data_IF_702719837076
#
_entry.id   IF_702719837076
#
_cell.length_a   1.000
_cell.length_b   1.000
_cell.length_c   1.000
_cell.angle_alpha   90.00
_cell.angle_beta   90.00
_cell.angle_gamma   90.00
#
_symmetry.space_group_name_H-M   'P 1'
#
loop_
_entity.id
_entity.type
_entity.pdbx_description
1 polymer ?
#
# COMPACT_ATOMS: atom_id res chain seq x y z
N UNK A 1 30.99 -12.70 12.33
CA UNK A 1 29.77 -12.99 11.00
C UNK A 1 28.60 -12.94 11.97
N UNK A 2 28.07 -11.79 11.99
CA UNK A 2 26.82 -11.45 12.26
C UNK A 2 25.97 -12.39 11.41
N UNK A 3 25.46 -12.70 12.07
CA UNK A 3 23.88 -13.48 11.91
C UNK A 3 22.92 -12.39 10.95
N UNK A 4 23.06 -12.12 9.49
CA UNK A 4 22.05 -11.34 9.32
C UNK A 4 20.97 -12.35 9.20
N UNK A 5 20.21 -11.71 10.33
CA UNK A 5 18.66 -12.53 10.16
C UNK A 5 18.03 -11.85 8.56
N UNK A 6 17.79 -12.37 7.94
CA UNK A 6 16.87 -13.20 6.78
C UNK A 6 15.70 -11.88 6.74
N UNK A 7 15.98 -10.52 6.61
CA UNK A 7 14.84 -9.16 6.78
C UNK A 7 14.12 -9.63 5.52
N UNK A 8 13.12 -9.82 5.00
CA UNK A 8 12.22 -9.96 4.38
C UNK A 8 11.50 -8.06 3.97
N UNK A 9 12.32 -7.75 3.26
CA UNK A 9 11.58 -6.53 2.66
C UNK A 9 11.07 -6.55 1.58
N UNK A 10 9.82 -5.31 1.42
CA UNK A 10 9.03 -5.52 0.21
C UNK A 10 8.44 -4.15 0.18
N UNK A 11 7.50 -3.72 -0.77
CA UNK A 11 6.49 -2.50 -1.06
C UNK A 11 5.23 -2.27 -0.73
N UNK A 12 4.76 -1.52 -0.13
CA UNK A 12 3.16 -1.10 -0.04
C UNK A 12 3.05 -0.04 -0.56
N UNK A 13 1.63 0.44 -0.54
CA UNK A 13 0.98 1.81 -0.57
C UNK A 13 0.02 2.00 0.46
N UNK A 14 0.40 3.45 0.87
CA UNK A 14 -0.78 4.11 2.08
C UNK A 14 -2.24 4.29 1.15
N UNK A 15 -3.37 3.62 1.59
CA UNK A 15 -4.51 3.37 0.40
C UNK A 15 -5.55 4.24 1.60
N UNK A 16 -5.59 4.64 3.13
CA UNK A 16 -6.08 5.19 3.66
C UNK A 16 -5.32 6.08 4.89
N UNK A 17 -5.65 7.39 5.09
CA UNK A 17 -5.26 8.15 6.00
C UNK A 17 -6.69 8.66 7.04
N UNK A 18 -6.54 8.53 8.08
CA UNK A 18 -7.73 8.51 9.15
C UNK A 18 -7.63 9.15 10.25
N UNK A 19 -8.16 10.91 10.36
CA UNK A 19 -7.57 11.29 11.55
C UNK A 19 -8.55 11.29 12.86
N UNK A 20 -7.95 11.14 13.73
CA UNK A 20 -8.94 10.59 14.91
C UNK A 20 -8.52 11.99 15.87
N UNK A 21 -9.34 12.29 16.76
CA UNK A 21 -9.49 13.03 18.09
C UNK A 21 -10.76 12.17 18.57
N UNK A 22 -10.08 12.05 20.28
CA UNK A 22 -10.90 11.59 20.97
C UNK A 22 -11.74 10.01 20.96
N UNK A 23 -11.29 9.63 20.08
CA UNK A 23 -12.43 7.99 18.99
C UNK A 23 -13.11 8.77 18.32
N UNK A 24 -13.16 9.75 17.93
CA UNK A 24 -13.91 10.24 16.52
C UNK A 24 -13.33 10.71 15.14
N UNK A 25 -13.47 10.02 14.13
CA UNK A 25 -12.79 10.01 12.61
C UNK A 25 -13.98 11.78 12.44
N UNK A 26 -12.58 12.76 12.12
CA UNK A 26 -12.47 14.00 11.60
C UNK A 26 -12.70 14.34 9.93
N UNK A 27 -12.64 13.50 9.61
CA UNK A 27 -12.24 13.43 7.93
C UNK A 27 -13.58 13.08 7.41
N UNK A 28 -15.16 12.77 7.97
CA UNK A 28 -16.13 12.49 7.42
C UNK A 28 -16.69 11.14 7.57
N UNK A 29 -15.12 9.78 6.70
CA UNK A 29 -15.19 8.92 6.54
C UNK A 29 -15.78 7.82 7.65
N UNK A 30 -15.89 7.13 6.98
CA UNK A 30 -16.89 5.75 8.16
C UNK A 30 -15.63 5.21 8.51
N UNK A 31 -14.60 5.50 8.60
CA UNK A 31 -13.44 5.09 10.01
C UNK A 31 -13.95 4.43 11.41
N UNK A 32 -14.51 3.59 11.66
CA UNK A 32 -14.22 2.99 12.90
C UNK A 32 -13.13 2.79 13.62
N UNK A 33 -12.63 3.59 14.82
CA UNK A 33 -11.34 2.52 15.27
C UNK A 33 -11.94 2.39 16.63
N UNK A 34 -11.20 1.33 17.32
CA UNK A 34 -11.43 0.59 18.90
C UNK A 34 -10.81 1.92 20.02
N UNK A 35 -10.58 2.68 19.32
CA UNK A 35 -9.84 3.48 20.47
C UNK A 35 -10.14 4.93 20.76
N UNK A 36 -10.11 5.30 21.77
CA UNK A 36 -10.41 6.45 22.59
C UNK A 36 -9.15 7.88 22.65
N UNK A 37 -7.80 6.87 22.65
CA UNK A 37 -6.45 7.66 22.92
C UNK A 37 -5.68 7.12 21.77
N UNK A 38 -4.42 7.97 21.21
CA UNK A 38 -3.62 7.45 20.12
C UNK A 38 -2.73 5.89 20.89
N UNK A 39 -3.02 4.87 19.70
CA UNK A 39 -2.11 3.42 20.73
C UNK A 39 -1.20 3.19 19.95
N UNK A 40 0.16 4.53 19.14
CA UNK A 40 1.35 4.31 18.94
C UNK A 40 2.15 3.45 20.11
N UNK A 41 3.15 3.06 20.09
CA UNK A 41 4.04 2.46 20.86
C UNK A 41 4.56 3.87 22.16
N UNK A 42 4.75 4.72 21.55
CA UNK A 42 4.68 5.82 21.77
C UNK A 42 3.55 6.49 23.24
N UNK A 43 2.75 6.29 23.13
CA UNK A 43 1.38 6.44 23.70
C UNK A 43 1.17 5.47 24.48
N UNK A 44 0.85 4.08 24.13
CA UNK A 44 0.61 3.29 25.17
C UNK A 44 1.45 2.83 26.31
N UNK A 45 2.39 3.46 26.24
CA UNK A 45 3.06 3.64 27.98
C UNK A 45 3.59 4.84 28.34
N UNK A 46 2.38 5.96 28.16
CA UNK A 46 2.91 7.19 28.24
C UNK A 46 1.52 7.45 29.24
N UNK A 47 1.72 8.15 30.15
CA UNK A 47 0.62 8.89 31.52
C UNK A 47 0.07 9.78 30.29
N UNK A 48 0.25 10.30 29.15
CA UNK A 48 -0.32 11.26 28.46
C UNK A 48 -0.39 10.89 26.89
N UNK A 49 -1.35 9.56 26.89
CA UNK A 49 -1.31 9.62 25.37
C UNK A 49 -2.02 10.31 24.54
N UNK A 50 -1.63 10.87 23.62
CA UNK A 50 -2.13 11.90 22.34
C UNK A 50 -3.69 11.57 22.58
N UNK A 51 -4.74 12.99 22.70
CA UNK A 51 -6.26 12.52 22.00
C UNK A 51 -6.41 12.46 20.57
N UNK A 52 -5.02 12.75 19.92
CA UNK A 52 -5.19 13.28 18.27
C UNK A 52 -4.26 12.07 17.98
N UNK A 53 -4.76 11.50 16.75
CA UNK A 53 -3.59 10.67 15.56
C UNK A 53 -4.16 10.41 14.58
N UNK A 54 -3.65 9.69 13.33
CA UNK A 54 -3.78 8.98 12.37
C UNK A 54 -3.48 7.73 12.22
N UNK A 55 -4.30 7.38 11.61
CA UNK A 55 -4.33 5.93 11.05
C UNK A 55 -3.96 5.21 9.99
N UNK A 56 -2.95 4.57 9.44
CA UNK A 56 -2.80 4.67 7.96
C UNK A 56 -2.98 3.11 7.99
N UNK A 57 -4.18 2.66 6.54
CA UNK A 57 -4.07 1.77 5.84
C UNK A 57 -3.37 1.64 4.96
N UNK A 58 -2.35 0.62 4.49
CA UNK A 58 -1.24 0.27 3.84
C UNK A 58 -1.48 -1.24 3.19
N UNK A 59 -1.97 -1.19 1.96
CA UNK A 59 -1.65 -1.92 1.07
C UNK A 59 -0.24 -2.97 0.74
N UNK A 60 -0.47 -4.24 1.09
CA UNK A 60 0.80 -4.79 0.24
C UNK A 60 0.49 -6.33 -0.07
N UNK A 61 1.44 -7.30 -0.36
CA UNK A 61 0.94 -8.50 -0.53
C UNK A 61 1.13 -9.31 0.55
N UNK A 62 -0.46 -10.23 0.42
CA UNK A 62 0.20 -11.21 1.33
C UNK A 62 1.33 -12.64 1.82
N UNK A 63 2.33 -12.24 1.05
CA UNK A 63 3.80 -13.42 1.07
C UNK A 63 4.72 -12.08 1.33
N UNK A 64 4.14 -10.77 1.70
CA UNK A 64 5.15 -9.83 2.23
C UNK A 64 4.98 -9.81 3.88
N UNK A 65 3.42 -9.42 4.19
CA UNK A 65 2.99 -9.50 5.63
C UNK A 65 1.69 -10.23 5.89
N UNK A 66 2.22 -11.86 6.08
CA UNK A 66 0.65 -12.51 6.56
C UNK A 66 0.16 -12.66 7.57
N UNK A 67 0.31 -12.14 8.93
CA UNK A 67 -0.72 -12.62 10.29
C UNK A 67 0.32 -10.77 10.94
N UNK A 68 -1.00 -11.23 12.49
CA UNK A 68 -0.74 -9.87 13.28
C UNK A 68 0.75 -10.08 13.54
N UNK A 69 1.46 -11.43 13.84
CA UNK A 69 2.67 -12.23 14.32
C UNK A 69 3.91 -10.66 13.63
N UNK A 70 3.80 -11.22 12.23
CA UNK A 70 4.74 -10.58 10.90
C UNK A 70 4.80 -8.93 11.44
N UNK A 71 3.34 -8.42 11.32
CA UNK A 71 2.83 -7.11 11.52
C UNK A 71 3.63 -6.04 12.78
N UNK A 72 3.19 -7.05 13.72
CA UNK A 72 4.10 -6.53 14.92
C UNK A 72 5.74 -6.06 14.71
N UNK A 73 6.25 -7.25 14.07
CA UNK A 73 7.76 -6.84 13.77
C UNK A 73 8.18 -6.05 12.05
N UNK A 74 7.01 -5.43 11.77
CA UNK A 74 7.50 -5.02 10.51
C UNK A 74 7.46 -3.42 11.24
N UNK A 75 8.59 -2.60 10.06
CA UNK A 75 8.74 -1.46 10.20
C UNK A 75 8.32 -0.46 8.63
N UNK A 76 7.56 0.12 8.54
CA UNK A 76 7.26 1.08 7.50
C UNK A 76 8.40 2.33 7.66
N UNK A 77 8.86 2.03 6.00
CA UNK A 77 9.74 3.14 6.12
C UNK A 77 9.35 4.02 4.73
N UNK A 78 9.00 5.50 5.18
CA UNK A 78 8.40 6.16 4.55
C UNK A 78 9.52 7.18 4.12
N UNK A 79 8.76 8.22 2.70
CA UNK A 79 9.26 8.65 2.29
C UNK A 79 11.06 8.59 1.79
N UNK A 80 11.36 7.16 1.40
CA UNK A 80 12.63 6.71 1.02
C UNK A 80 13.05 7.32 -0.37
N UNK A 81 12.93 8.15 -1.20
CA UNK A 81 12.67 8.64 -2.37
C UNK A 81 13.84 7.95 -3.38
N UNK A 82 15.66 8.73 -2.53
CA UNK A 82 16.88 8.34 -2.74
C UNK A 82 17.79 8.51 -1.77
N UNK A 83 18.51 7.76 -1.71
CA UNK A 83 19.67 7.16 -0.90
C UNK A 83 20.22 8.28 0.61
N UNK A 84 19.99 9.29 -0.01
CA UNK A 84 19.91 10.45 0.93
C UNK A 84 19.29 11.09 1.79
N UNK A 85 17.79 10.31 1.47
CA UNK A 85 16.41 10.67 1.51
C UNK A 85 15.58 10.92 3.83
N UNK A 86 15.78 11.94 4.07
CA UNK A 86 15.21 12.12 5.27
C UNK A 86 14.05 10.82 5.56
N UNK A 87 14.12 9.47 6.05
CA UNK A 87 13.18 8.65 6.01
C UNK A 87 12.19 8.58 7.48
N UNK A 88 11.56 7.84 7.28
CA UNK A 88 10.56 8.36 8.72
C UNK A 88 9.69 6.92 9.06
N UNK A 89 9.92 6.25 9.78
CA UNK A 89 9.76 4.88 10.32
C UNK A 89 8.42 5.08 11.07
N UNK A 90 7.27 4.13 10.66
CA UNK A 90 6.32 3.59 11.74
C UNK A 90 6.22 2.54 12.03
N UNK A 91 6.17 1.69 13.23
CA UNK A 91 6.80 0.67 13.65
C UNK A 91 6.08 -0.42 14.51
N UNK A 92 4.54 0.43 14.48
CA UNK A 92 3.39 -0.42 14.99
C UNK A 92 2.13 -0.23 14.26
N UNK A 93 2.00 -1.72 13.64
CA UNK A 93 0.61 -1.84 13.15
C UNK A 93 0.25 -3.34 13.52
N UNK A 94 -1.22 -3.53 12.93
CA UNK A 94 -1.92 -4.78 12.60
C UNK A 94 -2.12 -4.71 11.26
N UNK A 95 -2.88 -6.84 11.35
CA UNK A 95 -3.47 -7.13 9.77
C UNK A 95 -4.60 -6.73 10.60
N UNK A 96 -5.68 -5.81 9.37
CA UNK A 96 -7.04 -5.40 9.33
C UNK A 96 -7.88 -6.20 8.02
N UNK A 97 -6.71 -6.76 7.21
CA UNK A 97 -7.27 -7.72 6.19
C UNK A 97 -5.95 -8.24 5.68
N UNK A 98 -6.21 -9.63 5.64
CA UNK A 98 -5.49 -11.03 4.73
C UNK A 98 -6.64 -11.44 3.59
N UNK A 99 -5.96 -11.74 2.47
CA UNK A 99 -6.88 -12.64 1.53
C UNK A 99 -6.09 -13.16 0.62
N UNK A 100 -5.32 -14.68 1.01
CA UNK A 100 -4.26 -15.69 0.31
C UNK A 100 -4.54 -15.63 -0.91
N UNK A 101 -5.78 -15.86 -1.47
CA UNK A 101 -6.02 -15.96 -3.00
C UNK A 101 -5.75 -15.04 -3.57
N UNK A 102 -6.07 -13.93 -3.52
CA UNK A 102 -5.51 -12.84 -3.94
C UNK A 102 -4.30 -11.82 -3.98
N UNK A 103 -3.93 -12.46 -2.82
CA UNK A 103 -2.60 -11.83 -2.42
C UNK A 103 -2.40 -10.73 -1.84
N UNK A 104 -3.52 -10.82 -1.17
CA UNK A 104 -3.43 -9.00 -0.82
C UNK A 104 -3.89 -9.04 0.91
N UNK A 105 -2.68 -7.82 1.41
CA UNK A 105 -2.95 -8.13 3.00
C UNK A 105 -2.74 -6.27 3.21
N UNK A 106 -3.72 -6.18 4.07
CA UNK A 106 -4.23 -4.32 4.51
C UNK A 106 -3.55 -4.45 6.17
N UNK A 107 -2.21 -3.70 6.50
CA UNK A 107 -1.98 -3.03 7.47
C UNK A 107 -2.69 -1.67 8.11
N UNK A 108 -2.74 -1.65 9.60
CA UNK A 108 -3.75 -0.75 9.72
C UNK A 108 -2.18 -0.49 10.96
N UNK A 109 -1.50 0.66 10.55
CA UNK A 109 -0.98 1.34 11.40
C UNK A 109 -1.38 2.86 12.08
N UNK A 110 -0.15 3.49 13.10
CA UNK A 110 -0.61 4.43 14.06
C UNK A 110 0.62 5.50 14.13
N UNK A 111 0.24 7.00 13.88
CA UNK A 111 1.00 8.04 14.21
C UNK A 111 0.34 9.03 15.16
N UNK A 112 1.11 10.19 16.17
CA UNK A 112 0.71 10.95 16.61
C UNK A 112 1.48 11.80 16.48
N UNK A 113 2.11 11.85 15.60
CA UNK A 113 2.40 12.80 14.89
C UNK A 113 2.45 13.42 14.06
N UNK A 114 1.69 15.23 14.23
CA UNK A 114 0.65 15.96 13.71
C UNK A 114 1.89 16.09 12.27
N UNK A 115 2.51 16.78 12.06
CA UNK A 115 3.72 16.90 11.02
C UNK A 115 3.42 15.36 9.97
N UNK A 116 3.76 14.40 10.65
CA UNK A 116 3.39 13.06 9.59
C UNK A 116 2.30 12.64 9.09
N UNK A 117 1.37 13.15 10.11
CA UNK A 117 -0.13 12.67 9.91
C UNK A 117 -0.66 13.53 8.73
N UNK A 118 -0.76 14.74 8.86
CA UNK A 118 -1.13 16.02 8.02
C UNK A 118 -0.25 15.74 6.61
N UNK A 119 0.94 15.32 6.68
CA UNK A 119 1.80 15.39 5.60
C UNK A 119 1.05 14.00 4.70
N UNK A 120 0.90 12.81 5.17
CA UNK A 120 0.54 12.11 4.35
C UNK A 120 -0.83 12.01 4.22
N UNK A 121 -2.29 12.35 4.61
CA UNK A 121 -3.36 12.66 4.88
C UNK A 121 -3.44 13.90 3.18
N UNK A 122 -2.55 15.37 3.28
CA UNK A 122 -2.28 16.12 2.17
C UNK A 122 -2.09 15.05 1.05
N UNK A 123 -1.14 14.33 1.05
CA UNK A 123 -0.80 13.55 -0.06
C UNK A 123 -1.82 12.03 -0.41
N UNK A 124 -2.26 11.79 0.50
CA UNK A 124 -3.60 10.85 0.10
C UNK A 124 -4.64 11.64 -0.47
N UNK A 125 -5.10 12.79 -0.07
CA UNK A 125 -5.95 13.42 -0.96
C UNK A 125 -5.76 14.05 -1.92
N UNK A 126 -4.67 14.54 -2.11
CA UNK A 126 -4.07 14.85 -3.78
C UNK A 126 -3.96 13.20 -5.01
N UNK A 127 -3.54 12.72 -4.35
CA UNK A 127 -3.61 11.25 -4.93
C UNK A 127 -4.59 10.87 -5.30
N UNK A 128 -5.82 10.75 -4.46
CA UNK A 128 -7.09 10.61 -5.11
C UNK A 128 -7.95 11.31 -5.82
N UNK A 129 -7.43 12.79 -5.68
CA UNK A 129 -8.21 13.64 -6.57
C UNK A 129 -7.13 13.60 -8.22
N UNK A 130 -5.69 13.49 -8.13
CA UNK A 130 -4.98 13.34 -9.56
C UNK A 130 -5.75 11.63 -10.11
N UNK A 131 -5.82 10.33 -9.05
CA UNK A 131 -6.28 9.10 -9.39
C UNK A 131 -7.35 9.17 -10.32
N UNK A 132 -8.63 10.10 -9.81
CA UNK A 132 -10.45 10.00 -10.57
C UNK A 132 -10.01 10.63 -12.09
N UNK A 133 -9.22 12.08 -12.31
CA UNK A 133 -8.96 12.62 -13.06
C UNK A 133 -8.41 11.34 -13.93
N UNK A 134 -7.21 10.49 -13.81
CA UNK A 134 -6.80 9.94 -14.71
C UNK A 134 -7.68 8.65 -15.15
N UNK A 135 -8.63 8.25 -13.90
CA UNK A 135 -9.61 6.91 -14.32
C UNK A 135 -10.69 7.58 -14.95
N UNK A 136 -10.96 9.05 -15.05
CA UNK A 136 -12.15 9.60 -16.11
C UNK A 136 -11.78 9.69 -17.45
N UNK A 137 -10.61 9.97 -17.75
CA UNK A 137 -10.11 10.52 -19.06
C UNK A 137 -9.40 9.06 -19.96
N UNK A 138 -8.72 7.99 -19.26
CA UNK A 138 -8.24 6.67 -19.69
C UNK A 138 -8.99 5.28 -19.72
N UNK A 139 -10.41 5.54 -19.38
CA UNK A 139 -10.94 4.35 -19.64
C UNK A 139 -11.16 3.61 -21.22
N UNK A 140 -11.37 4.49 -22.34
CA UNK A 140 -11.30 4.12 -23.88
C UNK A 140 -9.78 4.09 -24.64
N UNK A 141 -9.26 4.13 -23.95
CA UNK A 141 -7.53 3.98 -24.83
C UNK A 141 -6.78 2.70 -23.36
N UNK A 142 -7.20 2.21 -22.56
CA UNK A 142 -7.04 1.28 -21.62
C UNK A 142 -6.72 0.25 -22.06
N UNK A 143 -7.07 -0.59 -23.68
CA UNK A 143 -7.10 -1.89 -24.08
C UNK A 143 -5.78 -1.49 -25.43
N UNK A 144 -5.70 -0.09 -25.70
CA UNK A 144 -4.81 0.42 -27.15
C UNK A 144 -3.89 0.49 -26.31
N UNK A 145 -3.60 1.35 -25.45
CA UNK A 145 -2.28 1.37 -24.98
C UNK A 145 -1.43 0.41 -23.87
N UNK A 146 -2.29 0.19 -23.54
CA UNK A 146 -2.15 -1.22 -21.66
C UNK A 146 -0.98 -0.58 -20.86
N UNK A 147 -1.23 1.12 -20.90
CA UNK A 147 0.15 1.32 -20.06
C UNK A 147 -0.25 0.74 -18.48
N UNK A 148 1.34 0.29 -17.89
CA UNK A 148 1.44 -0.07 -16.55
C UNK A 148 2.39 0.64 -15.79
N UNK A 149 2.39 0.98 -15.03
CA UNK A 149 3.05 2.08 -14.35
C UNK A 149 3.08 1.17 -12.78
N UNK A 150 4.68 1.15 -12.08
CA UNK A 150 4.29 0.49 -10.64
C UNK A 150 6.08 1.52 -10.23
N UNK A 151 5.42 2.05 -8.86
CA UNK A 151 5.92 2.81 -7.96
C UNK A 151 6.98 1.23 -6.60
N UNK A 152 8.24 1.43 -6.46
CA UNK A 152 8.50 0.13 -5.47
C UNK A 152 9.46 0.95 -5.13
N UNK A 153 10.26 -0.06 -3.91
CA UNK A 153 11.40 -0.32 -3.51
C UNK A 153 12.30 -1.24 -2.96
N UNK A 154 12.43 -1.97 -4.41
CA UNK A 154 13.23 -3.03 -4.30
C UNK A 154 13.96 -3.16 -3.80
N UNK A 155 14.07 -4.53 -2.95
CA UNK A 155 14.93 -5.00 -1.77
C UNK A 155 14.62 -4.25 -0.42
N UNK A 156 13.82 -3.38 -0.46
CA UNK A 156 13.89 -2.00 0.70
C UNK A 156 15.04 -0.49 0.34
N UNK A 157 15.51 -0.54 -0.95
CA UNK A 157 16.05 0.55 -1.78
C UNK A 157 15.03 1.70 -2.04
N UNK A 158 15.86 2.90 -2.34
CA UNK A 158 15.29 3.90 -2.90
C UNK A 158 14.69 3.96 -3.72
N UNK A 159 12.85 4.98 -4.23
CA UNK A 159 12.39 4.40 -4.66
C UNK A 159 12.52 4.29 -6.12
N UNK A 160 11.77 3.34 -7.10
CA UNK A 160 11.74 3.00 -8.27
C UNK A 160 10.45 3.31 -9.21
N UNK A 161 10.85 4.13 -10.16
CA UNK A 161 9.40 4.04 -11.04
C UNK A 161 9.72 3.15 -12.02
N UNK A 162 8.89 2.20 -12.66
CA UNK A 162 8.78 1.28 -13.68
C UNK A 162 7.52 1.32 -14.37
N UNK A 163 8.03 1.65 -15.71
CA UNK A 163 6.88 1.70 -16.73
C UNK A 163 7.02 0.47 -17.79
N UNK A 164 5.47 0.01 -18.69
CA UNK A 164 5.35 -1.08 -19.07
C UNK A 164 4.39 -1.47 -19.80
N UNK A 165 3.86 -2.28 -19.99
CA UNK A 165 2.72 -2.83 -20.78
C UNK A 165 1.68 -3.89 -20.27
N UNK A 166 0.45 -3.86 -19.25
CA UNK A 166 -0.20 -5.26 -19.18
C UNK A 166 -0.69 -6.18 -20.47
N UNK A 167 -0.51 -7.16 -20.45
CA UNK A 167 -0.62 -8.43 -21.53
C UNK A 167 -2.23 -8.99 -21.37
N UNK A 168 -2.39 -9.46 -20.36
CA UNK A 168 -3.29 -10.25 -20.00
C UNK A 168 -4.07 -9.56 -19.17
N UNK A 169 -5.66 -9.93 -19.25
CA UNK A 169 -6.42 -9.48 -18.04
C UNK A 169 -7.19 -11.12 -18.31
N UNK A 170 -6.70 -11.75 -16.28
CA UNK A 170 -7.13 -13.18 -16.02
C UNK A 170 -8.01 -12.74 -15.20
N UNK A 171 -9.57 -13.05 -15.38
CA UNK A 171 -10.42 -13.25 -14.06
C UNK A 171 -9.98 -14.81 -13.48
N UNK A 172 -10.03 -14.07 -12.17
CA UNK A 172 -9.69 -15.19 -11.10
C UNK A 172 -11.33 -15.58 -10.27
N UNK A 173 -12.14 -14.76 -9.46
CA UNK A 173 -13.70 -15.04 -9.52
C UNK A 173 -14.46 -14.07 -9.55
N UNK A 174 -15.36 -13.86 -9.46
CA UNK A 174 -16.78 -13.20 -9.31
C UNK A 174 -16.33 -11.94 -9.74
N UNK A 175 -15.77 -11.01 -10.67
CA UNK A 175 -15.57 -9.23 -10.54
C UNK A 175 -14.42 -9.46 -10.78
N UNK A 176 -13.84 -10.01 -9.95
CA UNK A 176 -11.94 -9.88 -9.77
C UNK A 176 -11.28 -10.51 -10.44
N UNK A 177 -10.05 -9.59 -11.15
CA UNK A 177 -8.61 -10.12 -12.24
C UNK A 177 -7.80 -9.86 -11.70
N UNK A 178 -6.72 -10.51 -11.96
CA UNK A 178 -5.03 -10.41 -12.29
C UNK A 178 -4.73 -9.92 -13.81
N UNK A 179 -3.43 -9.54 -13.45
CA UNK A 179 -2.79 -8.80 -14.51
C UNK A 179 -1.69 -9.59 -15.05
N UNK A 180 -0.89 -9.38 -16.06
CA UNK A 180 0.14 -9.94 -16.48
C UNK A 180 0.81 -9.06 -17.00
N UNK A 181 2.18 -8.82 -16.97
CA UNK A 181 2.17 -7.31 -17.36
C UNK A 181 4.18 -7.11 -17.62
N UNK A 182 4.76 -6.98 -18.80
CA UNK A 182 5.84 -6.22 -18.58
C UNK A 182 6.70 -5.29 -17.82
N UNK A 183 6.18 -4.95 -17.21
CA UNK A 183 6.93 -3.57 -16.23
C UNK A 183 8.12 -4.42 -15.61
N UNK A 184 9.27 -3.72 -16.01
CA UNK A 184 10.47 -4.22 -14.71
C UNK A 184 10.22 -4.55 -13.49
N UNK A 185 10.28 -5.63 -12.63
CA UNK A 185 10.25 -5.72 -11.03
C UNK A 185 11.05 -6.91 -10.93
N UNK A 186 11.93 -7.32 -9.46
CA UNK A 186 12.10 -8.15 -9.18
C UNK A 186 11.45 -9.16 -7.99
N UNK A 187 12.02 -9.77 -6.71
CA UNK A 187 11.75 -10.75 -6.19
C UNK A 187 11.44 -9.40 -5.05
N UNK A 188 12.04 -8.09 -4.95
CA UNK A 188 12.27 -6.94 -4.07
C UNK A 188 11.09 -6.10 -4.25
N UNK A 189 10.37 -6.34 -4.98
CA UNK A 189 9.10 -5.25 -5.31
C UNK A 189 7.73 -5.94 -5.14
N UNK A 190 7.70 -6.90 -4.48
CA UNK A 190 6.84 -7.46 -3.73
C UNK A 190 5.84 -6.36 -2.98
N UNK A 191 4.46 -6.81 -2.83
CA UNK A 191 3.46 -5.85 -2.49
C UNK A 191 3.63 -4.40 -3.26
N UNK A 192 4.29 -4.05 -3.93
CA UNK A 192 4.04 -2.70 -5.03
C UNK A 192 3.09 -2.76 -5.69
N UNK A 193 2.52 -1.60 -5.41
CA UNK A 193 0.93 -1.31 -6.21
C UNK A 193 1.27 -1.17 -7.78
N UNK A 194 0.42 -2.07 -8.29
CA UNK A 194 0.33 -2.40 -9.91
C UNK A 194 -0.89 -1.05 -10.72
N UNK A 195 0.13 0.15 -10.98
CA UNK A 195 -1.25 0.79 -11.63
C UNK A 195 -1.50 0.68 -13.25
N UNK A 196 -2.80 0.10 -13.44
CA UNK A 196 -3.60 -0.59 -14.83
C UNK A 196 -4.19 0.66 -15.14
N UNK A 197 -3.59 1.97 -16.33
CA UNK A 197 -4.35 2.44 -16.57
C UNK A 197 -5.65 2.43 -17.13
N UNK A 198 -6.56 3.12 -17.16
CA UNK A 198 -7.96 3.13 -17.46
C UNK A 198 -8.61 1.94 -17.16
N UNK A 199 -8.48 1.34 -15.54
CA UNK A 199 -9.42 0.71 -15.03
C UNK A 199 -9.11 1.21 -13.68
N UNK A 200 -10.71 1.02 -13.19
CA UNK A 200 -11.16 1.10 -11.59
C UNK A 200 -11.96 0.23 -11.45
N UNK A 201 -11.98 0.29 -10.16
CA UNK A 201 -13.26 -0.28 -8.76
C UNK A 201 -14.65 0.87 -9.53
N UNK A 202 -15.38 -0.03 -8.60
CA UNK A 202 -16.29 0.97 -8.92
C UNK A 202 -16.92 1.66 -7.71
N UNK A 203 -16.22 1.52 -6.24
CA UNK A 203 -16.08 2.21 -4.96
C UNK A 203 -14.73 3.04 -4.96
N UNK A 204 -13.72 2.39 -5.01
CA UNK A 204 -12.03 2.79 -5.22
C UNK A 204 -10.96 2.64 -6.43
N UNK A 205 -9.71 2.49 -6.27
CA UNK A 205 -8.59 1.73 -7.01
C UNK A 205 -8.38 0.40 -6.82
N UNK A 206 -7.89 -0.13 -8.11
CA UNK A 206 -8.27 -1.73 -7.35
C UNK A 206 -6.99 -2.28 -6.73
N UNK A 207 -6.94 -3.18 -6.06
CA UNK A 207 -5.52 -3.34 -5.20
C UNK A 207 -4.68 -4.62 -5.70
N UNK A 208 -4.34 -4.18 -6.66
CA UNK A 208 -3.22 -5.03 -7.79
C UNK A 208 -1.90 -4.69 -7.08
N UNK A 209 -1.77 -5.64 -6.07
CA UNK A 209 0.10 -5.43 -5.79
C UNK A 209 0.84 -6.36 -6.66
N UNK A 210 1.52 -6.45 -6.74
CA UNK A 210 3.13 -7.26 -7.49
C UNK A 210 3.29 -8.47 -6.31
N UNK A 211 3.17 -9.77 -7.40
CA UNK A 211 2.88 -10.80 -6.31
C UNK A 211 3.94 -11.86 -7.48
N UNK A 212 4.50 -11.73 -8.73
CA UNK A 212 5.77 -12.11 -8.75
C UNK A 212 5.79 -12.34 -10.60
N UNK A 213 6.83 -13.37 -10.61
CA UNK A 213 6.96 -13.41 -12.11
C UNK A 213 6.81 -14.79 -12.59
N UNK A 214 6.01 -15.29 -14.06
CA UNK A 214 6.13 -16.65 -14.86
C UNK A 214 6.81 -17.40 -14.99
N UNK A 215 7.13 -18.04 -15.64
CA UNK A 215 8.49 -18.62 -16.20
C UNK A 215 8.70 -17.72 -18.10
N UNK A 216 7.40 -17.38 -18.46
CA UNK A 216 7.82 -17.04 -19.60
C UNK A 216 8.30 -15.28 -19.38
N UNK A 217 8.58 -14.90 -18.34
CA UNK A 217 9.45 -13.69 -18.20
C UNK A 217 8.16 -12.58 -17.54
N UNK A 218 7.24 -12.57 -18.10
CA UNK A 218 6.14 -11.81 -17.52
C UNK A 218 5.61 -11.98 -15.97
N UNK A 219 5.32 -10.53 -15.53
CA UNK A 219 5.01 -10.04 -14.29
C UNK A 219 3.85 -10.63 -14.31
N UNK A 220 3.38 -10.62 -12.98
CA UNK A 220 1.82 -10.86 -12.49
C UNK A 220 1.57 -10.03 -10.99
N UNK A 221 0.10 -9.34 -10.90
CA UNK A 221 -0.71 -8.71 -10.02
C UNK A 221 -0.95 -9.71 -8.98
N UNK A 222 -1.25 -10.37 -7.65
CA UNK A 222 -2.88 -10.12 -7.14
C UNK A 222 -3.82 -9.97 -8.38
N UNK A 223 -5.18 -10.26 -7.29
CA UNK A 223 -6.19 -10.10 -7.82
C UNK A 223 -7.52 -8.91 -6.95
N UNK A 224 -7.55 -8.42 -8.07
CA UNK A 224 -9.03 -7.26 -7.48
C UNK A 224 -10.07 -6.90 -7.96
N UNK A 225 -11.04 -6.07 -8.42
CA UNK A 225 -12.36 -5.35 -8.88
C UNK A 225 -11.63 -4.56 -9.60
N UNK A 226 -12.03 -4.33 -10.93
CA UNK A 226 -11.08 -3.63 -11.99
C UNK A 226 -11.98 -3.11 -12.95
#
# INVERSE_FOLDING_TARGET
MSERRNLRTGSGIVRYVTKYQDGVSQDGGSGVTDYRKCWCRKCEGSNSPSNVWWELNVGTATHVVFDNIEANHTTLTLFYDRDDSQVVSVDKGSVVFVNIKVDLCVLKCVTCDKTLGNKLMGMFKHFRNVWMKVCDKYPASRSQHKLTFIVSHPHGCSKQVSVGQWKDRIEVDLGRSKFTYTTCTCPGSSGAHVHCLGYRDNWTWPDLVHSGSLKSGLNYSGADFV
#
